data_IF_770413046846
#
_entry.id   IF_770413046846
#
_cell.length_a   1.000
_cell.length_b   1.000
_cell.length_c   1.000
_cell.angle_alpha   90.00
_cell.angle_beta   90.00
_cell.angle_gamma   90.00
#
_symmetry.space_group_name_H-M   'P 1'
#
loop_
_entity.id
_entity.type
_entity.pdbx_description
1 polymer ?
#
# COMPACT_ATOMS: atom_id res chain seq x y z
N UNK A 1 4.96 28.31 14.96
CA UNK A 1 6.06 27.14 14.22
C UNK A 1 5.30 25.91 13.89
N UNK A 2 4.91 25.13 15.12
CA UNK A 2 4.66 23.74 14.35
C UNK A 2 2.89 23.79 13.38
N UNK A 3 2.10 24.80 14.10
CA UNK A 3 0.82 24.68 13.07
C UNK A 3 0.70 24.95 12.00
N UNK A 4 1.66 25.88 11.69
CA UNK A 4 2.19 26.45 10.14
C UNK A 4 2.79 25.37 9.17
N UNK A 5 3.65 24.14 9.91
CA UNK A 5 4.61 23.12 9.42
C UNK A 5 2.83 21.99 9.38
N UNK A 6 2.59 21.73 10.19
CA UNK A 6 1.23 20.34 10.12
C UNK A 6 0.43 21.19 8.69
N UNK A 7 0.21 22.40 8.42
CA UNK A 7 -0.71 23.12 7.94
C UNK A 7 -0.69 22.76 6.20
N UNK A 8 1.10 23.23 5.99
CA UNK A 8 1.86 23.50 4.78
C UNK A 8 2.24 21.86 4.42
N UNK A 9 2.48 21.19 5.35
CA UNK A 9 2.82 19.79 5.33
C UNK A 9 1.66 18.93 4.64
N UNK A 10 -0.03 19.24 5.11
CA UNK A 10 -1.03 18.45 5.24
C UNK A 10 -1.60 18.75 3.54
N UNK A 11 -1.34 20.64 3.12
CA UNK A 11 -1.63 20.74 1.71
C UNK A 11 -0.32 19.99 0.74
N UNK A 12 0.74 20.22 0.98
CA UNK A 12 1.46 19.41 0.07
C UNK A 12 1.46 17.90 -0.17
N UNK A 13 1.17 16.88 1.36
CA UNK A 13 0.59 15.66 1.41
C UNK A 13 -0.17 15.03 0.57
N UNK A 14 -1.55 16.00 -0.04
CA UNK A 14 -2.75 15.57 -0.68
C UNK A 14 -2.21 15.20 -2.08
N UNK A 15 -1.35 16.47 -2.65
CA UNK A 15 -0.78 16.24 -3.71
C UNK A 15 0.23 14.99 -3.73
N UNK A 16 0.78 15.21 -3.12
CA UNK A 16 1.38 13.64 -3.66
C UNK A 16 1.31 12.72 -3.47
N UNK A 17 -0.20 12.01 -2.86
CA UNK A 17 -0.64 10.98 -3.14
C UNK A 17 -1.66 10.77 -4.07
N UNK A 18 -2.19 12.46 -4.27
CA UNK A 18 -3.09 12.03 -5.40
C UNK A 18 -2.04 12.06 -6.70
N UNK A 19 -0.68 12.40 -7.05
CA UNK A 19 0.09 12.23 -7.62
C UNK A 19 0.72 10.29 -7.49
N UNK A 20 1.07 9.99 -6.88
CA UNK A 20 1.48 8.85 -6.43
C UNK A 20 0.55 7.58 -7.25
N UNK A 21 -0.95 7.83 -6.75
CA UNK A 21 -2.11 7.21 -7.13
C UNK A 21 -2.11 7.34 -8.92
N UNK A 22 -1.94 8.67 -9.28
CA UNK A 22 -2.00 8.58 -10.75
C UNK A 22 -0.65 8.19 -11.08
N UNK A 23 0.52 8.11 -10.75
CA UNK A 23 1.66 7.39 -11.40
C UNK A 23 1.14 6.37 -11.46
N UNK A 24 0.56 5.71 -10.65
CA UNK A 24 0.68 4.35 -9.72
C UNK A 24 -0.42 3.76 -11.14
N UNK A 25 -1.35 4.39 -11.20
CA UNK A 25 -2.39 4.07 -12.38
C UNK A 25 -2.19 4.16 -13.45
N UNK A 26 -1.52 4.66 -14.38
CA UNK A 26 -0.73 5.03 -15.65
C UNK A 26 -0.29 3.65 -15.61
N UNK A 27 1.03 3.63 -15.00
CA UNK A 27 1.77 2.97 -14.84
C UNK A 27 1.41 1.51 -15.38
N UNK A 28 -0.05 1.42 -14.49
CA UNK A 28 -0.32 -0.03 -14.50
C UNK A 28 -1.53 0.01 -15.86
N UNK A 29 -2.07 0.92 -16.34
CA UNK A 29 -2.58 1.01 -17.51
C UNK A 29 -2.13 0.96 -18.90
N UNK A 30 -0.78 1.59 -18.46
CA UNK A 30 0.29 1.26 -19.85
C UNK A 30 0.83 -0.15 -19.56
N UNK A 31 0.80 -0.91 -18.83
CA UNK A 31 1.60 -2.39 -18.89
C UNK A 31 0.69 -3.37 -19.13
N UNK A 32 -1.03 -3.26 -18.71
CA UNK A 32 -1.47 -4.29 -18.96
C UNK A 32 -2.43 -3.74 -20.38
N UNK A 33 -2.59 -2.75 -20.75
CA UNK A 33 -3.41 -1.98 -21.57
C UNK A 33 -4.46 -2.17 -21.48
N UNK A 34 -4.86 -2.13 -20.49
CA UNK A 34 -6.23 -2.22 -19.39
C UNK A 34 -6.54 -0.91 -18.62
N UNK A 35 -7.93 -0.85 -18.99
CA UNK A 35 -8.22 0.80 -17.80
C UNK A 35 -8.82 0.25 -17.01
N UNK A 36 -9.09 -0.97 -16.82
CA UNK A 36 -10.29 -1.91 -15.81
C UNK A 36 -9.95 -2.35 -14.80
N UNK A 37 -8.12 -3.15 -14.83
CA UNK A 37 -7.38 -3.45 -14.19
C UNK A 37 -6.63 -2.44 -13.26
N UNK A 38 -6.07 -1.31 -13.50
CA UNK A 38 -5.77 -0.57 -12.49
C UNK A 38 -6.60 -0.55 -11.96
N UNK A 39 -7.89 -0.14 -12.04
CA UNK A 39 -9.09 0.49 -11.30
C UNK A 39 -9.24 -0.61 -9.94
N UNK A 40 -9.40 -1.63 -10.40
CA UNK A 40 -9.33 -2.78 -9.51
C UNK A 40 -8.10 -2.63 -8.43
N UNK A 41 -7.28 -2.43 -9.33
CA UNK A 41 -6.16 -2.66 -8.25
C UNK A 41 -6.36 -1.45 -7.01
N UNK A 42 -6.40 0.33 -7.75
CA UNK A 42 -6.71 0.91 -7.11
C UNK A 42 -7.88 1.07 -5.70
N UNK A 43 -9.51 -0.04 -5.77
CA UNK A 43 -9.92 -0.12 -4.98
C UNK A 43 -9.56 -0.60 -3.78
N UNK A 44 -8.18 -1.50 -3.81
CA UNK A 44 -7.47 -2.02 -2.34
C UNK A 44 -6.58 -1.08 -1.65
N UNK A 45 -6.26 -0.16 -2.20
CA UNK A 45 -5.62 0.82 -1.06
C UNK A 45 -5.94 1.98 -0.30
N UNK A 46 -7.26 2.14 -0.40
CA UNK A 46 -7.98 2.89 0.66
C UNK A 46 -7.99 1.89 1.90
N UNK A 47 -7.97 0.05 2.16
CA UNK A 47 -7.84 -0.40 2.77
C UNK A 47 -6.65 -0.51 3.56
N UNK A 48 -5.34 -0.60 2.53
CA UNK A 48 -4.23 0.18 3.43
C UNK A 48 -4.02 1.06 3.39
N UNK A 49 -4.35 2.30 3.66
CA UNK A 49 -4.64 3.69 4.22
C UNK A 49 -5.31 3.23 5.42
N UNK A 50 -5.81 2.69 5.58
CA UNK A 50 -6.61 2.44 7.12
C UNK A 50 -5.92 1.58 7.83
N UNK A 51 -5.20 0.58 7.50
CA UNK A 51 -4.48 -0.01 8.37
C UNK A 51 -3.54 0.70 8.88
N UNK A 52 -2.36 1.39 8.03
CA UNK A 52 -1.23 2.56 8.76
C UNK A 52 -1.95 3.66 9.42
N UNK A 53 -2.86 4.25 8.95
CA UNK A 53 -3.36 5.09 9.68
C UNK A 53 -4.05 4.79 11.41
N UNK A 54 -4.67 3.12 11.56
CA UNK A 54 -5.61 3.05 12.62
C UNK A 54 -3.64 2.23 13.37
N UNK A 55 -2.85 1.71 12.93
CA UNK A 55 -1.80 1.73 13.42
C UNK A 55 -0.85 2.94 14.10
N UNK A 56 -0.96 3.93 13.18
CA UNK A 56 -0.73 5.06 14.17
C UNK A 56 -1.46 5.41 15.44
N UNK A 57 -3.10 5.35 14.67
CA UNK A 57 -3.73 5.78 15.78
C UNK A 57 -3.07 5.36 17.24
N UNK A 58 -3.21 4.18 17.51
CA UNK A 58 -3.36 3.26 18.20
C UNK A 58 -1.76 3.48 19.02
N UNK A 59 -0.84 3.72 18.39
CA UNK A 59 0.57 4.45 19.03
C UNK A 59 0.37 5.58 19.24
N UNK A 60 -0.64 7.07 19.33
CA UNK A 60 -0.38 8.07 19.24
C UNK A 60 0.79 9.12 18.86
N UNK A 61 1.11 8.25 17.54
CA UNK A 61 2.08 8.98 16.74
C UNK A 61 1.69 10.31 16.14
N UNK A 62 2.58 11.49 15.65
CA UNK A 62 2.21 12.40 14.36
C UNK A 62 2.37 12.28 13.52
N UNK A 63 1.21 12.65 12.45
CA UNK A 63 1.16 13.05 11.11
C UNK A 63 2.46 13.82 10.61
N UNK A 64 3.60 13.11 10.28
CA UNK A 64 4.53 13.96 9.82
C UNK A 64 5.41 13.54 8.55
N UNK A 65 6.40 14.28 8.13
CA UNK A 65 6.84 13.77 6.51
C UNK A 65 6.94 12.30 6.44
N UNK A 66 7.58 11.61 7.70
CA UNK A 66 7.69 10.13 7.89
C UNK A 66 6.56 8.96 7.53
N UNK A 67 5.97 9.86 8.35
CA UNK A 67 4.55 8.78 8.26
C UNK A 67 4.33 8.73 6.67
N UNK A 68 4.38 10.28 6.01
CA UNK A 68 3.75 10.20 4.71
C UNK A 68 4.82 9.31 4.10
N UNK A 69 5.81 9.02 3.93
CA UNK A 69 6.99 8.38 3.16
C UNK A 69 6.35 6.56 3.33
N UNK A 70 5.37 6.60 4.42
CA UNK A 70 5.42 5.11 5.31
C UNK A 70 4.01 5.14 4.12
N UNK A 71 2.95 5.55 4.23
CA UNK A 71 1.99 5.62 3.09
C UNK A 71 2.24 5.58 2.06
N UNK A 72 2.91 6.09 1.25
CA UNK A 72 3.57 6.04 -0.29
C UNK A 72 4.18 4.98 -0.39
N UNK A 73 4.71 4.27 0.75
CA UNK A 73 5.38 2.90 0.23
C UNK A 73 4.66 1.94 0.27
N UNK A 74 3.33 1.89 1.42
CA UNK A 74 2.23 0.69 1.52
C UNK A 74 1.43 1.22 0.25
N UNK A 75 1.13 1.96 -0.37
CA UNK A 75 0.63 2.01 -1.74
C UNK A 75 1.49 1.32 -2.90
N UNK A 76 2.19 0.70 -3.34
CA UNK A 76 3.27 0.39 -3.92
C UNK A 76 3.44 -1.03 -3.01
N UNK A 77 2.41 -1.60 -2.23
CA UNK A 77 2.90 -2.98 -1.17
C UNK A 77 1.45 -3.24 -1.71
N UNK A 78 0.71 -2.61 -1.66
CA UNK A 78 -0.73 -3.15 -1.55
C UNK A 78 -1.05 -3.27 -3.42
N UNK A 79 -0.58 -2.08 -3.94
CA UNK A 79 -0.82 -2.26 -5.37
C UNK A 79 0.18 -3.17 -5.92
N UNK A 80 1.00 -3.87 -6.03
CA UNK A 80 1.74 -4.75 -5.79
C UNK A 80 1.33 -6.34 -5.60
N UNK A 81 1.07 -6.05 -4.82
CA UNK A 81 0.06 -7.22 -3.77
C UNK A 81 -1.65 -7.61 -4.52
N UNK A 82 -1.98 -6.37 -4.56
CA UNK A 82 -3.17 -6.73 -5.66
C UNK A 82 -3.30 -6.87 -7.23
N UNK A 83 -2.12 -5.99 -7.46
CA UNK A 83 -2.28 -6.28 -9.17
C UNK A 83 -1.74 -8.29 -9.51
N UNK A 84 -1.19 -8.48 -8.64
CA UNK A 84 -0.98 -10.13 -8.66
C UNK A 84 -1.99 -10.87 -8.47
N UNK A 85 -2.94 -10.33 -7.81
CA UNK A 85 -4.27 -11.28 -7.79
C UNK A 85 -5.00 -11.39 -9.26
N UNK A 86 -4.90 -9.79 -9.62
CA UNK A 86 -5.64 -9.45 -10.89
C UNK A 86 -5.50 -10.09 -11.79
N UNK A 87 -3.56 -10.11 -12.09
CA UNK A 87 -3.33 -10.91 -13.58
C UNK A 87 -3.44 -12.57 -13.42
N UNK A 88 -3.56 -13.14 -12.10
CA UNK A 88 -3.61 -14.32 -12.28
C UNK A 88 -5.36 -14.72 -12.66
N UNK A 89 -6.33 -14.03 -12.62
CA UNK A 89 -7.57 -14.04 -12.77
C UNK A 89 -7.73 -13.81 -14.33
N UNK A 90 -6.86 -12.71 -14.78
CA UNK A 90 -6.95 -12.20 -16.20
C UNK A 90 -6.63 -13.67 -17.15
N UNK A 91 -5.25 -14.12 -16.28
CA UNK A 91 -4.79 -15.16 -17.06
C UNK A 91 -6.02 -16.44 -16.92
N UNK A 92 -6.18 -16.78 -15.76
CA UNK A 92 -7.29 -17.77 -15.89
C UNK A 92 -8.58 -17.61 -16.26
N UNK A 93 -9.34 -16.59 -16.75
CA UNK A 93 -10.35 -15.79 -17.66
C UNK A 93 -9.88 -16.43 -18.74
N UNK A 94 -8.63 -15.66 -19.39
CA UNK A 94 -8.03 -15.79 -20.84
C UNK A 94 -8.39 -17.16 -21.17
N UNK A 95 -7.76 -18.28 -20.13
CA UNK A 95 -7.90 -19.64 -20.85
C UNK A 95 -9.33 -20.03 -20.55
N UNK A 96 -10.18 -19.72 -20.87
CA UNK A 96 -11.64 -19.86 -20.85
C UNK A 96 -12.34 -20.37 -19.80
N UNK A 97 -11.74 -19.85 -18.78
CA UNK A 97 -12.29 -19.96 -17.50
C UNK A 97 -13.69 -19.06 -17.02
N UNK A 98 -14.60 -18.84 -16.32
CA UNK A 98 -15.53 -18.56 -15.90
C UNK A 98 -14.77 -17.54 -14.73
N UNK A 99 -15.33 -15.88 -14.87
CA UNK A 99 -14.53 -14.89 -13.57
C UNK A 99 -14.68 -15.29 -12.69
N UNK A 100 -15.79 -15.79 -11.97
CA UNK A 100 -15.86 -16.60 -10.43
C UNK A 100 -14.91 -17.14 -10.06
N UNK A 101 -14.60 -18.66 -10.94
CA UNK A 101 -13.91 -19.72 -10.91
C UNK A 101 -12.67 -19.01 -10.85
N UNK A 102 -12.33 -17.94 -11.93
CA UNK A 102 -10.58 -17.15 -11.99
C UNK A 102 -10.26 -16.37 -11.02
N UNK A 103 -11.55 -15.99 -10.29
CA UNK A 103 -11.24 -15.34 -8.84
C UNK A 103 -11.00 -15.93 -7.81
N UNK A 104 -11.52 -17.52 -7.57
CA UNK A 104 -11.27 -18.20 -6.59
C UNK A 104 -9.93 -18.92 -6.33
N UNK A 105 -9.55 -19.44 -7.82
CA UNK A 105 -8.30 -19.83 -8.10
C UNK A 105 -7.21 -18.85 -8.19
N UNK A 106 -7.10 -17.58 -8.62
CA UNK A 106 -5.80 -16.68 -8.51
C UNK A 106 -6.20 -15.92 -6.72
N UNK A 107 -7.15 -15.83 -6.12
CA UNK A 107 -7.20 -15.83 -4.49
C UNK A 107 -6.15 -16.79 -4.19
N UNK A 108 -6.80 -18.30 -4.27
CA UNK A 108 -6.23 -19.72 -3.48
C UNK A 108 -4.22 -19.37 -4.14
N UNK A 109 -3.95 -19.73 -5.28
CA UNK A 109 -3.10 -19.74 -5.74
C UNK A 109 -1.55 -18.46 -4.91
N UNK A 110 -2.09 -17.20 -5.02
CA UNK A 110 -1.45 -16.17 -4.01
C UNK A 110 -1.80 -16.13 -2.86
N UNK A 111 -2.79 -16.69 -2.07
CA UNK A 111 -2.24 -17.01 -0.36
C UNK A 111 -1.35 -17.24 0.01
N UNK A 112 -0.44 -18.49 -0.19
CA UNK A 112 0.81 -17.99 0.00
C UNK A 112 1.65 -17.36 0.17
N UNK A 113 2.15 -17.19 -1.04
CA UNK A 113 3.10 -15.73 -1.19
C UNK A 113 2.50 -14.71 -0.71
N UNK A 114 1.35 -14.37 -0.41
CA UNK A 114 1.13 -13.34 -0.05
C UNK A 114 1.37 -12.50 1.44
N UNK A 115 0.84 -14.29 2.17
CA UNK A 115 1.17 -14.40 3.38
C UNK A 115 3.02 -14.57 3.34
N UNK A 116 3.36 -15.29 2.84
CA UNK A 116 4.82 -15.00 2.58
C UNK A 116 5.26 -13.57 3.00
N UNK A 117 5.22 -12.78 2.12
CA UNK A 117 5.74 -11.18 1.84
C UNK A 117 5.00 -10.80 2.93
N UNK A 118 3.70 -10.68 3.26
CA UNK A 118 3.26 -9.65 4.52
C UNK A 118 4.02 -10.16 5.27
N UNK A 119 4.08 -11.19 6.00
CA UNK A 119 4.66 -11.72 7.56
C UNK A 119 6.99 -10.83 7.06
N UNK A 120 7.11 -11.11 5.86
CA UNK A 120 8.49 -11.11 5.68
C UNK A 120 8.26 -9.04 5.74
N UNK A 121 7.81 -8.44 5.12
CA UNK A 121 7.69 -7.10 5.77
C UNK A 121 7.30 -6.52 7.33
N UNK A 122 6.20 -7.08 7.90
CA UNK A 122 6.26 -7.29 9.71
C UNK A 122 6.86 -7.29 10.07
N UNK A 123 8.21 -8.61 9.63
CA UNK A 123 8.88 -9.26 10.71
C UNK A 123 10.69 -8.09 10.93
N UNK A 124 10.25 -7.30 9.08
CA UNK A 124 11.35 -6.66 8.79
C UNK A 124 11.09 -5.02 9.44
N UNK A 125 9.63 -4.32 9.95
CA UNK A 125 9.46 -3.26 10.30
C UNK A 125 9.70 -3.46 11.44
N UNK A 126 8.86 -4.81 12.26
CA UNK A 126 9.14 -5.16 13.60
C UNK A 126 10.48 -4.19 14.31
N UNK A 127 11.68 -4.35 13.72
CA UNK A 127 12.75 -3.98 14.59
C UNK A 127 12.98 -1.70 14.81
N UNK A 128 12.18 -1.18 13.51
CA UNK A 128 11.95 -0.08 13.14
C UNK A 128 11.02 0.85 14.14
N UNK A 129 9.72 -0.36 14.02
CA UNK A 129 8.38 0.06 15.10
C UNK A 129 9.12 0.19 16.72
N UNK A 130 10.23 -0.39 17.06
CA UNK A 130 10.28 -0.55 18.84
C UNK A 130 11.70 -0.10 18.87
N UNK A 131 12.45 0.90 17.49
CA UNK A 131 13.43 1.32 18.04
C UNK A 131 13.76 2.05 18.93
N UNK A 132 15.17 2.36 19.94
CA UNK A 132 15.27 3.34 20.46
C UNK A 132 16.71 3.37 20.74
N UNK A 133 16.73 4.86 20.94
CA UNK A 133 18.12 5.89 20.43
C UNK A 133 18.00 6.97 19.82
N UNK A 134 19.14 7.65 19.42
CA UNK A 134 19.05 8.89 18.31
C UNK A 134 18.42 8.68 17.48
N UNK A 135 17.21 9.67 16.43
CA UNK A 135 16.66 9.33 15.43
C UNK A 135 15.43 8.24 15.08
N UNK A 136 15.27 7.88 17.14
CA UNK A 136 14.25 7.09 16.76
C UNK A 136 12.82 6.92 16.09
N UNK A 137 12.16 8.30 16.79
CA UNK A 137 11.09 8.76 16.92
C UNK A 137 10.70 9.04 15.12
N UNK A 138 11.69 9.27 14.30
CA UNK A 138 12.10 8.79 12.83
C UNK A 138 11.32 7.76 12.04
N UNK A 139 12.46 6.55 13.09
CA UNK A 139 12.20 5.18 12.84
C UNK A 139 10.57 4.78 13.17
N UNK A 140 10.46 4.73 14.15
CA UNK A 140 8.67 4.16 14.53
C UNK A 140 7.91 4.86 13.50
N UNK A 141 8.24 6.48 13.44
CA UNK A 141 7.31 7.03 12.70
C UNK A 141 7.06 6.03 10.99
N UNK A 142 8.30 5.96 10.50
CA UNK A 142 8.19 4.66 9.53
C UNK A 142 7.67 3.63 9.39
N UNK A 143 8.31 2.76 10.32
CA UNK A 143 7.79 1.34 10.73
C UNK A 143 6.17 1.07 11.50
N UNK A 144 5.59 1.97 11.58
CA UNK A 144 4.46 1.81 12.36
C UNK A 144 3.56 1.83 10.97
N UNK A 145 4.01 3.33 10.46
CA UNK A 145 2.70 3.14 8.88
C UNK A 145 3.07 2.25 7.69
#
# INVERSE_FOLDING_TARGET
GLSYQEKLSVGQAIYLYSLSLILIFLCLATLYESWTIPISVLLSVPLGIIGAVLSVYFRDLNNDVYFQVALLTTFGLVSKNAILIVEFIENAHKNGKPVVKSAIQGASLRFRPIIMTSLAFIAGVIPLAISTGAGANSRISIGTG
#
